data_IF_076434018085
#
_entry.id   IF_076434018085
#
_cell.length_a   1.000
_cell.length_b   1.000
_cell.length_c   1.000
_cell.angle_alpha   90.00
_cell.angle_beta   90.00
_cell.angle_gamma   90.00
#
_symmetry.space_group_name_H-M   'P 1'
#
loop_
_entity.id
_entity.type
_entity.pdbx_description
1 polymer ?
#
# COMPACT_ATOMS: atom_id res chain seq x y z
N UNK A 1 2.56 31.74 -18.94
CA UNK A 1 4.42 30.97 -19.50
C UNK A 1 5.01 30.88 -17.85
N UNK A 2 4.69 31.01 -16.84
CA UNK A 2 5.82 31.00 -15.65
C UNK A 2 5.64 29.59 -14.92
N UNK A 3 4.11 28.89 -14.93
CA UNK A 3 3.12 28.17 -14.36
C UNK A 3 3.86 26.62 -15.20
N UNK A 4 4.29 26.45 -15.99
CA UNK A 4 4.01 25.57 -17.14
C UNK A 4 5.90 25.52 -16.48
N UNK A 5 6.84 26.48 -16.82
CA UNK A 5 8.35 26.44 -16.30
C UNK A 5 8.71 25.41 -15.04
N UNK A 6 7.98 25.96 -13.82
CA UNK A 6 7.87 25.36 -12.47
C UNK A 6 7.25 23.85 -13.05
N UNK A 7 6.54 23.51 -13.34
CA UNK A 7 6.09 21.89 -13.48
C UNK A 7 7.29 21.41 -14.31
N UNK A 8 7.77 22.02 -15.55
CA UNK A 8 8.94 21.46 -16.06
C UNK A 8 10.27 20.91 -15.37
N UNK A 9 10.35 22.29 -14.57
CA UNK A 9 11.41 22.62 -13.30
C UNK A 9 11.34 21.14 -12.24
N UNK A 10 10.38 21.01 -11.95
CA UNK A 10 10.01 19.30 -10.80
C UNK A 10 10.01 18.65 -11.78
N UNK A 11 9.18 18.93 -12.62
CA UNK A 11 9.69 17.21 -13.35
C UNK A 11 11.04 16.36 -13.62
N UNK A 12 11.78 17.56 -14.12
CA UNK A 12 13.08 17.57 -14.00
C UNK A 12 13.91 16.90 -12.66
N UNK A 13 13.37 17.53 -11.56
CA UNK A 13 14.09 17.02 -10.53
C UNK A 13 13.36 16.02 -10.05
N UNK A 14 12.18 15.76 -10.18
CA UNK A 14 11.99 14.31 -9.73
C UNK A 14 12.62 13.19 -10.44
N UNK A 15 12.43 13.46 -11.92
CA UNK A 15 13.55 12.74 -12.48
C UNK A 15 14.82 11.94 -12.26
N UNK A 16 15.42 13.06 -11.47
CA UNK A 16 16.71 12.79 -11.09
C UNK A 16 16.81 12.16 -9.94
N UNK A 17 15.36 12.11 -9.05
CA UNK A 17 15.38 11.33 -8.06
C UNK A 17 14.43 9.84 -7.86
N UNK A 18 14.39 9.71 -8.67
CA UNK A 18 13.75 7.91 -9.09
C UNK A 18 15.00 7.10 -9.08
N UNK A 19 15.28 6.47 -7.90
CA UNK A 19 15.94 5.71 -7.65
C UNK A 19 16.39 4.27 -7.39
N UNK A 20 14.83 3.64 -8.29
CA UNK A 20 14.58 2.42 -8.00
C UNK A 20 14.56 1.64 -9.53
N UNK A 21 14.67 0.74 -9.70
CA UNK A 21 14.85 -0.23 -11.00
C UNK A 21 13.54 -0.60 -11.21
N UNK A 22 12.66 -0.59 -11.72
CA UNK A 22 11.56 -1.25 -12.00
C UNK A 22 11.91 -3.32 -12.38
N UNK A 23 12.90 -3.17 -12.78
CA UNK A 23 12.97 -4.94 -13.21
C UNK A 23 13.93 -5.28 -11.66
N UNK A 24 14.10 -4.82 -10.88
CA UNK A 24 14.35 -5.46 -9.69
C UNK A 24 12.94 -5.70 -8.67
N UNK A 25 11.75 -5.39 -9.05
CA UNK A 25 10.78 -6.12 -8.33
C UNK A 25 9.84 -7.28 -8.42
N UNK A 26 9.87 -7.92 -7.66
CA UNK A 26 9.16 -9.46 -7.96
C UNK A 26 8.07 -9.19 -9.31
N UNK A 27 7.53 -8.00 -9.21
CA UNK A 27 6.38 -7.74 -10.42
C UNK A 27 6.03 -6.18 -10.32
N UNK A 28 6.07 -6.14 -11.38
CA UNK A 28 6.29 -4.23 -11.31
C UNK A 28 5.43 -3.95 -13.26
N UNK A 29 4.21 -3.68 -12.72
CA UNK A 29 2.91 -3.08 -13.65
C UNK A 29 4.24 -1.42 -14.25
N UNK A 30 3.11 -1.58 -15.72
CA UNK A 30 3.85 0.24 -16.25
C UNK A 30 3.10 0.90 -15.53
N UNK A 31 3.48 2.52 -15.81
CA UNK A 31 3.60 3.55 -15.27
C UNK A 31 3.47 3.57 -13.59
N UNK A 32 4.38 2.94 -13.35
CA UNK A 32 4.62 2.81 -11.38
C UNK A 32 5.52 3.97 -11.37
N UNK A 33 4.97 5.00 -10.47
CA UNK A 33 5.81 6.17 -10.12
C UNK A 33 6.79 5.81 -8.79
N UNK A 34 7.87 6.03 -8.82
CA UNK A 34 8.73 5.59 -7.12
C UNK A 34 9.52 7.05 -7.25
N UNK A 35 8.70 7.68 -6.36
CA UNK A 35 9.44 8.92 -5.67
C UNK A 35 10.22 8.79 -4.93
N UNK A 36 11.61 9.42 -4.81
CA UNK A 36 12.35 9.74 -3.68
C UNK A 36 13.17 8.51 -2.85
N UNK A 37 14.02 8.58 -1.84
CA UNK A 37 14.53 7.28 -1.11
C UNK A 37 13.49 6.54 -0.76
N UNK A 38 13.79 5.01 -1.13
CA UNK A 38 12.63 3.71 -0.53
C UNK A 38 13.71 2.70 0.03
N UNK A 39 13.01 2.78 1.64
CA UNK A 39 13.78 1.52 2.25
C UNK A 39 13.36 0.09 1.82
N UNK A 40 13.30 -0.40 0.94
CA UNK A 40 12.47 -1.83 0.79
C UNK A 40 13.75 -2.97 -0.12
N UNK A 41 12.77 -3.71 -0.07
CA UNK A 41 13.76 -4.03 -0.56
C UNK A 41 12.66 -4.91 -1.87
N UNK A 42 12.94 -4.44 -3.24
CA UNK A 42 11.90 -4.67 -4.52
C UNK A 42 11.82 -6.08 -4.56
N UNK A 43 12.43 -6.96 -4.33
CA UNK A 43 12.45 -8.12 -4.77
C UNK A 43 11.19 -9.64 -4.07
N UNK A 44 10.86 -8.84 -2.79
CA UNK A 44 9.30 -8.57 -2.31
C UNK A 44 8.62 -8.25 -2.46
N UNK A 45 8.69 -6.74 -3.54
CA UNK A 45 7.19 -6.21 -3.91
C UNK A 45 6.76 -6.46 -5.28
N UNK A 46 5.34 -6.62 -5.33
CA UNK A 46 4.50 -6.77 -6.60
C UNK A 46 3.90 -5.12 -6.84
N UNK A 47 3.61 -4.45 -7.90
CA UNK A 47 3.23 -3.45 -8.25
C UNK A 47 2.35 -3.39 -8.87
N UNK A 48 0.65 -2.89 -9.02
CA UNK A 48 -0.08 -3.34 -10.03
C UNK A 48 0.61 -1.74 -11.04
N UNK A 49 -0.31 -2.13 -12.02
CA UNK A 49 -0.06 -0.79 -13.16
C UNK A 49 -1.04 0.58 -12.43
N UNK A 50 -0.39 1.81 -13.01
CA UNK A 50 -0.47 3.09 -12.20
C UNK A 50 -0.11 2.73 -11.05
N UNK A 51 1.19 2.50 -10.07
CA UNK A 51 0.75 2.44 -8.67
C UNK A 51 1.78 3.55 -8.54
N UNK A 52 1.91 4.11 -7.51
CA UNK A 52 2.66 5.01 -6.75
C UNK A 52 3.16 5.23 -5.63
N UNK A 53 4.18 4.87 -5.24
CA UNK A 53 5.16 4.57 -4.27
C UNK A 53 6.11 6.30 -3.79
N UNK A 54 5.67 7.26 -2.53
CA UNK A 54 6.40 8.31 -2.26
C UNK A 54 7.66 8.12 -1.50
N UNK A 55 8.62 8.74 -1.29
CA UNK A 55 9.65 9.13 -0.62
C UNK A 55 9.43 8.62 0.86
N UNK A 56 10.96 7.74 1.31
CA UNK A 56 10.79 7.10 2.71
C UNK A 56 10.23 6.67 2.93
N UNK A 57 8.93 5.68 1.98
CA UNK A 57 8.54 4.60 2.07
C UNK A 57 9.31 3.43 2.75
N UNK A 58 9.09 2.70 3.72
CA UNK A 58 10.03 1.62 4.37
C UNK A 58 9.39 0.13 4.64
N UNK A 59 9.48 -0.82 3.92
CA UNK A 59 9.38 -1.99 4.49
C UNK A 59 10.43 -2.62 5.44
N UNK A 60 10.14 -3.04 6.87
CA UNK A 60 10.93 -3.78 7.90
C UNK A 60 10.43 -5.43 7.73
N UNK A 61 11.91 -5.98 7.73
CA UNK A 61 12.02 -7.58 8.12
C UNK A 61 12.25 -8.21 6.92
N UNK A 62 13.09 -9.15 6.74
CA UNK A 62 13.55 -9.64 6.07
C UNK A 62 12.26 -11.25 5.79
N UNK A 63 11.81 -11.77 4.60
CA UNK A 63 10.87 -12.90 4.24
C UNK A 63 9.72 -12.64 4.39
N UNK A 64 9.06 -11.08 4.20
CA UNK A 64 7.69 -10.83 4.07
C UNK A 64 7.36 -10.06 2.66
N UNK A 65 6.07 -10.51 2.01
CA UNK A 65 5.66 -9.54 0.51
C UNK A 65 4.87 -8.43 1.13
N UNK A 66 4.75 -7.39 0.07
CA UNK A 66 4.05 -6.80 -0.34
C UNK A 66 3.38 -6.75 -1.33
N UNK A 67 1.45 -6.81 -1.94
CA UNK A 67 1.26 -6.73 -2.57
C UNK A 67 0.37 -5.45 -3.50
N UNK A 68 0.25 -4.82 -4.04
CA UNK A 68 -0.06 -3.60 -3.81
C UNK A 68 -0.74 -3.59 -5.73
N UNK A 69 -1.87 -3.62 -5.48
CA UNK A 69 -3.38 -3.60 -6.91
C UNK A 69 -3.23 -1.94 -7.32
N UNK A 70 -3.18 -2.33 -8.67
CA UNK A 70 -3.53 -0.96 -9.90
C UNK A 70 -3.83 0.24 -9.28
N UNK A 71 -3.87 1.17 -9.70
CA UNK A 71 -4.26 2.65 -9.41
C UNK A 71 -4.68 2.30 -7.81
N UNK A 72 -3.48 2.50 -6.79
CA UNK A 72 -3.17 2.67 -5.64
C UNK A 72 -1.74 3.16 -5.24
N UNK A 73 -1.85 4.20 -4.15
CA UNK A 73 -0.85 5.42 -4.47
C UNK A 73 -0.58 5.12 -2.50
N UNK A 74 0.71 5.17 -2.18
CA UNK A 74 1.38 4.67 -0.72
C UNK A 74 2.08 6.45 -0.67
N UNK A 75 1.32 6.95 0.26
CA UNK A 75 1.96 8.10 0.75
C UNK A 75 3.62 8.24 1.16
N UNK A 76 4.10 9.75 1.57
CA UNK A 76 5.48 9.35 2.24
C UNK A 76 5.61 8.60 3.79
N UNK A 77 6.74 7.81 3.87
CA UNK A 77 7.04 8.03 5.15
C UNK A 77 6.41 6.71 5.84
N UNK A 78 5.15 5.74 4.77
CA UNK A 78 4.40 4.67 5.34
C UNK A 78 5.70 3.73 5.58
N UNK A 79 5.50 3.17 7.08
CA UNK A 79 5.72 2.10 7.36
C UNK A 79 5.16 0.58 6.94
N UNK A 80 5.51 -0.57 6.77
CA UNK A 80 5.03 -1.67 6.24
C UNK A 80 5.74 -2.61 6.90
N UNK A 81 5.70 -3.47 7.84
CA UNK A 81 5.73 -4.76 8.60
C UNK A 81 4.84 -5.89 8.35
N UNK A 82 5.23 -6.73 7.41
CA UNK A 82 4.61 -7.93 6.88
C UNK A 82 4.91 -9.46 8.02
N UNK A 83 5.63 -9.16 8.98
CA UNK A 83 5.93 -10.49 10.05
C UNK A 83 5.74 -10.03 11.30
N UNK A 84 5.45 -10.61 11.97
CA UNK A 84 5.34 -10.15 13.70
C UNK A 84 6.57 -11.60 14.29
N UNK A 85 6.94 -11.53 16.16
CA UNK A 85 7.19 -12.56 16.70
C UNK A 85 6.14 -13.36 17.00
N UNK A 86 6.21 -14.51 17.34
CA UNK A 86 5.16 -15.19 18.13
C UNK A 86 5.63 -15.09 19.51
N UNK A 87 4.97 -14.56 20.35
CA UNK A 87 4.80 -15.08 21.55
C UNK A 87 4.94 -16.52 22.17
N UNK A 88 5.81 -17.35 22.54
CA UNK A 88 6.11 -18.81 22.82
C UNK A 88 6.01 -18.93 24.40
N UNK A 89 5.25 -20.00 25.14
CA UNK A 89 5.52 -20.00 26.29
C UNK A 89 6.52 -20.43 27.13
N UNK A 90 7.37 -20.28 27.66
CA UNK A 90 8.58 -20.88 28.14
C UNK A 90 9.42 -20.66 27.35
N UNK A 91 9.52 -19.58 26.00
CA UNK A 91 10.76 -18.85 25.37
C UNK A 91 10.35 -17.24 25.41
N UNK A 92 11.83 -17.05 26.00
CA UNK A 92 12.18 -15.82 26.07
C UNK A 92 11.63 -14.74 24.76
N UNK A 93 11.21 -13.58 24.40
CA UNK A 93 10.86 -13.11 23.41
C UNK A 93 12.08 -12.79 22.85
N UNK A 94 13.11 -12.25 23.06
CA UNK A 94 14.51 -12.23 21.93
C UNK A 94 14.89 -13.63 21.36
N UNK A 95 14.50 -15.19 22.02
CA UNK A 95 14.69 -16.20 21.41
C UNK A 95 13.76 -16.20 20.58
N UNK A 96 12.79 -15.67 20.07
CA UNK A 96 11.11 -16.05 19.48
C UNK A 96 11.73 -15.58 18.20
N UNK A 97 11.76 -16.48 17.24
CA UNK A 97 12.06 -16.18 15.86
C UNK A 97 10.42 -15.71 14.61
N UNK A 98 11.00 -15.15 13.75
CA UNK A 98 10.23 -14.91 12.65
C UNK A 98 8.98 -16.00 12.83
N UNK A 99 8.73 -16.15 12.80
CA UNK A 99 7.40 -17.51 12.05
C UNK A 99 8.06 -18.50 11.24
N UNK A 100 8.24 -19.24 11.67
CA UNK A 100 9.07 -20.73 11.08
C UNK A 100 7.91 -21.76 9.87
N UNK A 101 6.29 -21.54 10.00
CA UNK A 101 5.29 -21.77 9.17
C UNK A 101 4.39 -21.06 8.94
N UNK A 102 4.36 -19.93 8.60
CA UNK A 102 3.52 -18.34 8.18
C UNK A 102 4.08 -18.48 6.97
N UNK A 103 3.35 -19.02 5.93
CA UNK A 103 3.19 -18.57 4.16
C UNK A 103 2.37 -17.08 4.00
N UNK A 104 1.67 -16.70 4.82
CA UNK A 104 1.25 -15.91 4.87
C UNK A 104 2.19 -14.19 5.29
N UNK A 105 3.13 -13.75 5.36
CA UNK A 105 3.74 -13.12 5.23
C UNK A 105 3.53 -11.70 4.20
N UNK A 106 2.17 -12.01 3.87
CA UNK A 106 2.16 -10.30 3.10
C UNK A 106 1.29 -9.42 3.34
N UNK A 107 1.31 -8.43 3.05
CA UNK A 107 0.44 -7.49 3.40
C UNK A 107 -0.56 -6.94 1.69
N UNK A 108 -1.59 -7.34 1.59
CA UNK A 108 -2.35 -6.99 0.16
C UNK A 108 -3.44 -5.47 0.14
N UNK A 109 -2.51 -4.99 -0.43
CA UNK A 109 -3.67 -3.36 -0.64
C UNK A 109 -4.36 -3.60 -2.30
N UNK A 110 -5.31 -3.99 -1.99
CA UNK A 110 -6.20 -4.03 -3.81
C UNK A 110 -6.19 -2.85 -4.33
N UNK A 111 -6.32 -2.93 -5.32
CA UNK A 111 -6.80 -1.51 -6.49
C UNK A 111 -7.49 -0.25 -5.46
N UNK A 112 -7.20 0.57 -6.05
CA UNK A 112 -7.48 2.17 -6.67
C UNK A 112 -7.51 2.57 -4.71
N UNK A 113 -6.43 2.08 -3.99
CA UNK A 113 -6.38 2.61 -2.44
C UNK A 113 -5.55 3.65 -2.34
N UNK A 114 -5.61 4.34 -1.48
CA UNK A 114 -5.25 5.31 -0.68
C UNK A 114 -4.70 5.54 0.54
N UNK A 115 -3.53 4.94 0.63
CA UNK A 115 -2.54 5.05 1.40
C UNK A 115 -2.04 6.37 2.34
N UNK A 116 -2.49 7.18 3.19
CA UNK A 116 -1.88 8.36 4.35
C UNK A 116 -0.48 8.27 4.18
N UNK A 117 0.04 9.46 4.28
CA UNK A 117 1.62 9.75 4.85
C UNK A 117 1.64 9.54 6.00
N UNK A 118 2.66 8.67 6.54
CA UNK A 118 3.36 8.08 7.76
C UNK A 118 2.10 7.18 8.59
N UNK A 119 1.39 6.23 7.68
CA UNK A 119 0.97 5.12 8.19
C UNK A 119 1.73 3.62 8.24
N UNK A 120 0.96 3.27 9.15
CA UNK A 120 2.09 1.83 9.47
C UNK A 120 1.04 0.85 9.17
N UNK A 121 1.62 -0.27 8.11
CA UNK A 121 0.57 -1.67 7.90
C UNK A 121 1.43 -2.37 8.49
N UNK A 122 0.48 -2.89 9.55
CA UNK A 122 0.94 -4.57 10.17
C UNK A 122 0.86 -5.75 10.01
N UNK A 123 1.01 -6.63 10.52
CA UNK A 123 1.28 -7.75 9.68
C UNK A 123 0.07 -8.42 9.80
N UNK A 124 -0.57 -9.47 8.73
CA UNK A 124 -2.22 -9.51 8.29
C UNK A 124 -3.26 -8.31 8.41
N UNK A 125 -2.40 -7.06 7.81
CA UNK A 125 -3.18 -5.82 7.29
C UNK A 125 -3.53 -6.59 5.45
N UNK A 126 -5.00 -6.20 5.49
CA UNK A 126 -5.89 -6.14 4.00
C UNK A 126 -6.48 -5.56 3.66
N UNK A 127 -5.98 -4.74 2.63
CA UNK A 127 -6.59 -3.43 2.34
C UNK A 127 -7.65 -3.57 1.15
N UNK A 128 -8.94 -3.67 1.35
CA UNK A 128 -9.92 -4.12 0.42
C UNK A 128 -9.77 -2.80 -0.89
N UNK A 129 -10.34 -3.18 -1.80
CA UNK A 129 -10.24 -1.99 -3.35
C UNK A 129 -11.06 -0.92 -2.49
N UNK A 130 -10.51 0.35 -3.29
CA UNK A 130 -11.34 1.68 -2.99
C UNK A 130 -11.18 2.00 -1.76
N UNK A 131 -10.37 1.58 -0.54
CA UNK A 131 -10.71 1.62 0.53
C UNK A 131 -9.23 3.52 0.95
N UNK A 132 -9.73 4.00 1.97
CA UNK A 132 -8.35 5.16 2.43
C UNK A 132 -7.75 5.08 3.59
N UNK A 133 -6.86 5.09 3.43
CA UNK A 133 -6.13 5.03 5.50
C UNK A 133 -5.49 6.62 5.27
N UNK A 134 -6.27 6.95 6.38
CA UNK A 134 -5.81 8.51 6.93
C UNK A 134 -4.42 8.42 7.02
N UNK A 135 -4.14 9.82 7.12
CA UNK A 135 -2.47 9.40 7.41
C UNK A 135 -2.20 9.31 8.88
N UNK A 136 -0.89 8.74 9.38
CA UNK A 136 -0.09 8.37 10.46
C UNK A 136 -0.67 7.26 11.46
N UNK A 137 -1.81 6.81 10.45
CA UNK A 137 -2.79 5.54 10.69
C UNK A 137 -2.35 4.13 11.01
N UNK A 138 -2.48 3.71 12.12
CA UNK A 138 -1.86 2.20 12.32
C UNK A 138 -2.91 0.74 12.22
N UNK A 139 -2.53 0.34 11.04
CA UNK A 139 -3.61 -0.57 10.44
C UNK A 139 -2.71 -2.33 11.21
N UNK A 140 -3.48 -3.11 11.50
CA UNK A 140 -3.41 -4.26 11.95
C UNK A 140 -4.38 -5.34 11.68
N UNK A 141 -5.11 -4.97 10.54
CA UNK A 141 -6.59 -6.25 10.37
C UNK A 141 -6.78 -5.78 8.84
N UNK A 142 -7.94 -6.17 8.46
CA UNK A 142 -8.74 -6.32 7.48
C UNK A 142 -9.46 -5.26 7.72
N UNK A 143 -9.34 -4.17 6.10
CA UNK A 143 -10.08 -3.01 5.65
C UNK A 143 -11.11 -3.47 4.90
N UNK A 144 -12.44 -2.88 5.10
CA UNK A 144 -13.56 -3.55 3.85
C UNK A 144 -13.14 -2.61 2.48
N UNK A 145 -13.48 -2.83 1.41
CA UNK A 145 -13.54 -2.06 0.22
C UNK A 145 -14.58 -0.66 0.69
N UNK A 146 -13.71 0.41 -0.21
CA UNK A 146 -14.07 1.67 0.20
C UNK A 146 -14.22 2.42 1.25
N UNK A 147 -13.77 1.17 2.20
CA UNK A 147 -14.16 2.16 3.82
C UNK A 147 -13.01 3.23 3.84
N UNK A 148 -13.06 4.53 5.14
CA UNK A 148 -12.17 5.59 5.22
C UNK A 148 -11.72 4.91 6.69
N UNK A 149 -10.61 4.82 6.49
CA UNK A 149 -10.47 4.65 8.41
C UNK A 149 -9.10 5.52 8.76
N UNK A 150 -9.04 5.89 10.16
CA UNK A 150 -7.84 6.67 10.59
C UNK A 150 -7.77 6.08 12.14
N UNK A 151 -6.34 6.44 12.68
CA UNK A 151 -6.28 6.33 13.91
C UNK A 151 -5.05 5.28 14.42
N UNK A 152 -5.04 5.13 15.86
CA UNK A 152 -3.98 3.68 16.21
C UNK A 152 -4.92 3.29 17.17
N UNK A 153 -4.96 1.68 17.30
CA UNK A 153 -5.34 1.15 15.92
C UNK A 153 -6.51 1.88 14.72
N UNK A 154 -6.70 1.86 13.41
CA UNK A 154 -7.54 2.37 12.64
C UNK A 154 -8.40 1.98 12.91
N UNK A 155 -9.37 2.65 12.62
CA UNK A 155 -11.27 2.11 12.70
C UNK A 155 -12.63 3.12 11.53
N UNK A 156 -12.94 2.40 11.41
CA UNK A 156 -13.63 2.96 10.19
C UNK A 156 -14.45 4.57 10.62
N UNK A 157 -14.33 5.17 9.92
CA UNK A 157 -14.93 6.57 10.43
C UNK A 157 -15.82 6.98 9.29
N UNK A 158 -15.72 6.53 8.29
CA UNK A 158 -16.57 6.78 6.97
C UNK A 158 -16.35 6.16 5.92
N UNK A 159 -17.06 6.02 4.76
CA UNK A 159 -17.32 5.36 3.41
C UNK A 159 -16.64 6.18 2.48
N UNK A 160 -15.80 6.05 1.70
CA UNK A 160 -15.34 6.59 0.75
C UNK A 160 -16.55 7.51 -0.59
N UNK A 161 -17.46 6.62 -0.80
CA UNK A 161 -18.49 6.91 -1.96
C UNK A 161 -19.68 6.69 -1.34
N UNK A 162 -20.66 7.23 -1.96
CA UNK A 162 -22.07 5.89 -1.73
C UNK A 162 -22.25 5.12 -2.13
N UNK A 163 -23.35 3.97 -2.68
CA UNK A 163 -23.57 2.68 -3.24
C UNK A 163 -23.54 3.19 -4.53
N UNK A 164 -24.17 4.30 -4.89
CA UNK A 164 -25.15 4.53 -5.98
C UNK A 164 -23.41 4.79 -6.82
N UNK A 165 -22.45 5.88 -5.93
CA UNK A 165 -21.27 6.27 -6.62
C UNK A 165 -20.29 5.42 -6.40
N UNK A 166 -20.42 4.36 -5.46
CA UNK A 166 -19.35 3.30 -5.86
C UNK A 166 -19.83 2.34 -7.27
N UNK A 167 -20.91 1.95 -8.00
CA UNK A 167 -21.26 1.17 -8.62
C UNK A 167 -20.86 2.13 -10.00
N UNK A 168 -21.15 3.35 -10.36
CA UNK A 168 -20.55 4.27 -11.24
C UNK A 168 -18.94 4.16 -11.60
N UNK A 169 -18.48 4.56 -10.05
CA UNK A 169 -16.96 4.46 -9.86
C UNK A 169 -16.37 2.38 -10.73
N UNK A 170 -16.94 2.14 -10.12
CA UNK A 170 -16.74 0.42 -10.37
C UNK A 170 -16.89 0.18 -11.95
N UNK A 171 -17.93 1.09 -12.54
CA UNK A 171 -18.29 0.76 -13.98
C UNK A 171 -17.31 1.49 -14.94
N UNK A 172 -17.16 2.62 -14.43
CA UNK A 172 -16.00 3.81 -15.11
C UNK A 172 -14.41 3.01 -15.27
N UNK A 173 -14.03 2.80 -14.01
CA UNK A 173 -12.75 1.84 -13.61
C UNK A 173 -12.66 0.46 -14.13
N UNK A 174 -13.55 -0.45 -14.47
CA UNK A 174 -13.12 -1.64 -14.55
C UNK A 174 -13.97 -2.25 -15.02
N UNK A 175 -13.81 -2.94 -16.56
CA UNK A 175 -14.51 -4.02 -17.07
C UNK A 175 -15.32 -4.70 -16.40
N UNK A 176 -16.98 -5.32 -17.08
CA UNK A 176 -17.86 -6.15 -16.30
C UNK A 176 -17.61 -7.19 -15.49
N UNK A 177 -16.44 -7.91 -15.92
CA UNK A 177 -16.11 -9.05 -14.96
C UNK A 177 -15.34 -8.91 -13.35
N UNK A 178 -14.87 -7.76 -13.70
CA UNK A 178 -13.66 -7.34 -12.26
C UNK A 178 -14.47 -6.25 -11.49
N UNK A 179 -15.46 -5.78 -12.08
CA UNK A 179 -16.28 -4.67 -10.82
C UNK A 179 -16.82 -5.84 -9.71
N UNK A 180 -17.25 -4.83 -8.53
CA UNK A 180 -17.54 -5.50 -7.36
C UNK A 180 -19.00 -4.80 -7.66
N UNK A 181 -19.38 -6.27 -7.16
CA UNK A 181 -21.40 -6.39 -7.15
C UNK A 181 -22.07 -5.45 -5.78
N UNK A 182 -22.77 -5.19 -5.74
CA UNK A 182 -23.73 -4.55 -4.54
C UNK A 182 -23.57 -5.59 -3.55
N UNK A 183 -23.34 -6.70 -3.43
CA UNK A 183 -23.52 -7.75 -2.25
C UNK A 183 -21.88 -7.33 -1.46
N UNK A 184 -20.93 -7.46 -2.23
CA UNK A 184 -19.87 -6.72 -1.74
C UNK A 184 -19.46 -5.54 -0.78
#
# INVERSE_FOLDING_TARGET
MLLNLRFFIYNIFSSFFRTTVPSKFKQCGHDVELNGPLYINPTQISLGNHTRLQSTTRMIVDGGYLNVGKYSAIGAGCTIIPANHIPTVGLPQFLSYLHINDNTRTISIAEDCWIGAGSWLLYKSEIGRGAVIGACSVVTKYIPPYAVVSGNPAKIIATRFTIEQILEHEAILYPPQERMSREE
#
